data_IF_882221550110
#
_entry.id   IF_882221550110
#
_cell.length_a   1.000
_cell.length_b   1.000
_cell.length_c   1.000
_cell.angle_alpha   90.00
_cell.angle_beta   90.00
_cell.angle_gamma   90.00
#
_symmetry.space_group_name_H-M   'P 1'
#
loop_
_entity.id
_entity.type
_entity.pdbx_description
1 polymer ?
#
# COMPACT_ATOMS: atom_id res chain seq x y z
N UNK A 1 -4.42 25.56 -3.25
CA UNK A 1 -4.01 24.74 -3.71
C UNK A 1 -5.81 23.84 -3.12
N UNK A 2 -6.17 22.99 -4.38
CA UNK A 2 -7.32 22.12 -4.06
C UNK A 2 -6.92 20.64 -3.71
N UNK A 3 -7.17 20.67 -2.27
CA UNK A 3 -7.07 19.37 -1.63
C UNK A 3 -7.96 17.93 -2.43
N UNK A 4 -7.61 17.37 -3.21
CA UNK A 4 -8.55 16.24 -3.99
C UNK A 4 -9.06 15.26 -2.78
N UNK A 5 -9.92 14.57 -2.53
CA UNK A 5 -10.48 14.24 -1.42
C UNK A 5 -9.77 12.76 -2.35
N UNK A 6 -9.11 11.40 -0.97
CA UNK A 6 -8.94 10.27 -1.40
C UNK A 6 -10.07 9.43 -2.31
N UNK A 7 -9.02 8.51 -3.39
CA UNK A 7 -10.18 7.68 -4.13
C UNK A 7 -9.45 6.38 -4.20
N UNK A 8 -10.16 5.15 -3.23
CA UNK A 8 -8.91 4.10 -2.91
C UNK A 8 -9.02 3.41 -4.24
N UNK A 9 -9.97 3.85 -5.53
CA UNK A 9 -9.51 3.32 -7.06
C UNK A 9 -8.68 4.00 -7.93
N UNK A 10 -8.16 5.51 -7.50
CA UNK A 10 -7.10 6.19 -8.31
C UNK A 10 -5.99 5.92 -7.16
N UNK A 11 -6.10 5.35 -6.47
CA UNK A 11 -4.97 5.03 -5.38
C UNK A 11 -3.99 3.83 -5.98
N UNK A 12 -5.24 2.82 -5.87
CA UNK A 12 -5.08 1.48 -6.58
C UNK A 12 -4.43 1.65 -7.96
N UNK A 13 -5.12 2.92 -9.12
CA UNK A 13 -4.33 2.70 -10.10
C UNK A 13 -3.04 3.56 -10.43
N UNK A 14 -2.95 4.04 -9.67
CA UNK A 14 -1.49 4.89 -9.30
C UNK A 14 -0.70 4.03 -8.74
N UNK A 15 -0.48 3.21 -7.89
CA UNK A 15 0.27 2.38 -7.35
C UNK A 15 0.53 1.24 -8.47
N UNK A 16 -0.36 1.16 -8.78
CA UNK A 16 -0.25 -0.26 -10.20
C UNK A 16 0.68 0.46 -11.00
N UNK A 17 0.39 1.57 -11.31
CA UNK A 17 1.18 2.08 -12.80
C UNK A 17 2.90 2.52 -12.07
N UNK A 18 2.89 2.58 -10.86
CA UNK A 18 4.37 2.59 -10.24
C UNK A 18 5.10 1.33 -10.02
N UNK A 19 4.51 0.19 -10.22
CA UNK A 19 5.09 -1.53 -10.09
C UNK A 19 4.83 -1.65 -11.29
N UNK A 20 4.02 -0.99 -12.41
CA UNK A 20 4.65 -1.46 -13.58
C UNK A 20 5.61 -0.56 -14.53
N UNK A 21 6.05 0.70 -13.47
CA UNK A 21 7.08 1.73 -14.18
C UNK A 21 8.63 1.08 -13.92
N UNK A 22 8.66 0.19 -12.25
CA UNK A 22 9.41 -0.49 -11.38
C UNK A 22 9.84 -1.43 -12.61
N UNK A 23 8.73 -2.25 -12.73
CA UNK A 23 8.91 -3.81 -13.97
C UNK A 23 9.78 -4.64 -13.42
N UNK A 24 9.85 -4.47 -12.17
CA UNK A 24 11.13 -5.77 -11.90
C UNK A 24 9.68 -7.40 -11.05
N UNK A 25 8.84 -6.66 -10.54
CA UNK A 25 7.79 -8.03 -9.77
C UNK A 25 6.81 -8.50 -11.55
N UNK A 26 6.93 -7.73 -12.21
CA UNK A 26 6.51 -8.61 -13.94
C UNK A 26 7.13 -9.58 -14.40
N UNK A 27 8.58 -10.42 -13.60
CA UNK A 27 9.39 -11.40 -13.77
C UNK A 27 9.18 -12.55 -12.43
N UNK A 28 8.02 -11.96 -11.38
CA UNK A 28 7.81 -12.58 -10.33
C UNK A 28 6.37 -13.50 -10.75
N UNK A 29 5.29 -12.15 -10.63
CA UNK A 29 3.84 -12.78 -10.88
C UNK A 29 3.55 -12.02 -12.68
N UNK A 30 2.15 -12.11 -12.82
CA UNK A 30 1.52 -11.89 -13.82
C UNK A 30 0.93 -10.46 -13.16
N UNK A 31 0.43 -9.99 -13.95
CA UNK A 31 -0.46 -8.39 -14.08
C UNK A 31 -1.53 -8.43 -13.20
N UNK A 32 -2.38 -9.86 -13.30
CA UNK A 32 -3.83 -10.10 -12.61
C UNK A 32 -3.25 -10.56 -11.07
N UNK A 33 -1.88 -11.49 -10.59
CA UNK A 33 -1.63 -11.72 -8.98
C UNK A 33 -0.81 -10.26 -8.43
N UNK A 34 -0.12 -9.71 -9.40
CA UNK A 34 0.20 -8.20 -8.81
C UNK A 34 -1.16 -7.08 -8.73
N UNK A 35 -2.28 -7.02 -9.43
CA UNK A 35 -3.30 -6.69 -9.23
C UNK A 35 -4.07 -6.94 -7.72
N UNK A 36 -3.69 -8.40 -7.52
CA UNK A 36 -4.39 -9.07 -6.31
C UNK A 36 -3.76 -8.98 -5.09
N UNK A 37 -2.42 -8.72 -4.87
CA UNK A 37 -1.60 -8.27 -4.08
C UNK A 37 -1.65 -7.17 -3.40
N UNK A 38 -1.67 -6.48 -4.81
CA UNK A 38 -2.06 -4.52 -4.26
C UNK A 38 -3.15 -4.07 -3.38
N UNK A 39 -4.52 -5.36 -4.18
CA UNK A 39 -5.88 -5.02 -3.43
C UNK A 39 -6.06 -5.72 -2.27
N UNK A 40 -4.93 -6.64 -1.68
CA UNK A 40 -4.86 -7.12 -0.77
C UNK A 40 -4.05 -6.15 0.37
N UNK A 41 -2.80 -5.42 -0.34
CA UNK A 41 -2.17 -4.54 1.13
C UNK A 41 -2.87 -3.28 1.22
N UNK A 42 -3.60 -2.92 0.45
CA UNK A 42 -4.07 -1.65 0.26
C UNK A 42 -5.80 -2.18 1.85
N UNK A 43 -6.15 -3.13 1.55
CA UNK A 43 -7.52 -3.67 1.80
C UNK A 43 -6.05 -4.01 3.54
N UNK A 44 -5.51 -4.25 3.95
CA UNK A 44 -5.38 -4.36 5.50
C UNK A 44 -4.16 -3.50 5.71
N UNK A 45 -3.95 -2.42 5.25
CA UNK A 45 -3.33 -0.96 5.38
C UNK A 45 -4.79 -0.75 5.73
N UNK A 46 -5.99 -0.22 5.24
CA UNK A 46 -7.45 0.36 5.54
C UNK A 46 -7.65 -0.28 7.01
N UNK A 47 -7.68 -2.09 7.20
CA UNK A 47 -8.10 -2.67 8.26
C UNK A 47 -6.72 -2.20 9.32
N UNK A 48 -6.08 -1.57 8.90
CA UNK A 48 -5.14 -1.34 10.55
C UNK A 48 -5.61 0.15 10.78
N UNK A 49 -5.85 1.21 9.26
CA UNK A 49 -5.74 2.22 10.47
C UNK A 49 -7.44 2.45 10.99
N UNK A 50 -8.35 1.53 10.53
CA UNK A 50 -9.21 1.52 11.40
C UNK A 50 -9.59 0.74 12.92
N UNK A 51 -9.01 -0.48 13.16
CA UNK A 51 -8.39 -1.32 14.14
C UNK A 51 -7.73 -0.08 14.61
N UNK A 52 -6.80 0.83 14.45
CA UNK A 52 -5.85 1.78 15.47
C UNK A 52 -6.46 2.94 15.97
N UNK A 53 -7.57 3.35 15.13
CA UNK A 53 -8.06 4.47 14.76
C UNK A 53 -7.58 6.00 14.01
N UNK A 54 -6.67 5.47 13.18
CA UNK A 54 -5.78 6.08 12.50
C UNK A 54 -6.96 7.09 11.43
N UNK A 55 -7.88 6.38 11.00
CA UNK A 55 -8.80 6.82 9.92
C UNK A 55 -9.63 7.76 10.80
N UNK A 56 -9.97 7.70 12.52
CA UNK A 56 -10.86 8.50 13.02
C UNK A 56 -9.90 9.74 13.59
N UNK A 57 -8.77 9.79 13.32
CA UNK A 57 -7.45 10.93 13.85
C UNK A 57 -6.09 10.67 14.58
N UNK A 58 -6.47 9.63 15.17
CA UNK A 58 -5.40 9.35 16.03
C UNK A 58 -3.88 8.86 14.86
N UNK A 59 -2.72 8.54 15.58
CA UNK A 59 -1.07 8.73 14.57
C UNK A 59 -1.56 7.93 13.93
N UNK A 60 -0.89 7.56 12.68
CA UNK A 60 -0.86 6.28 12.10
C UNK A 60 1.13 5.97 12.54
N UNK A 61 1.02 4.73 12.75
CA UNK A 61 2.19 4.21 13.04
C UNK A 61 3.04 3.11 12.04
N UNK A 62 3.80 3.94 11.46
CA UNK A 62 4.20 3.10 10.01
C UNK A 62 4.95 1.92 10.86
N UNK A 63 5.84 1.82 11.34
CA UNK A 63 6.54 1.02 12.04
C UNK A 63 5.70 -0.34 12.26
N UNK A 64 4.71 0.04 13.09
CA UNK A 64 2.99 -1.10 13.19
C UNK A 64 2.64 -1.00 12.01
N UNK A 65 2.39 -0.81 11.39
CA UNK A 65 0.97 -0.84 9.96
C UNK A 65 2.04 -1.80 9.03
N UNK A 66 3.43 -1.33 8.78
CA UNK A 66 4.54 -2.29 7.70
C UNK A 66 4.33 -3.41 8.91
N UNK A 67 4.70 -3.91 9.83
CA UNK A 67 4.38 -5.54 10.35
C UNK A 67 3.47 -6.19 10.51
N UNK A 68 2.12 -5.46 10.40
CA UNK A 68 1.01 -6.01 10.17
C UNK A 68 0.28 -6.10 8.69
N UNK A 69 1.18 -5.68 7.84
CA UNK A 69 0.81 -5.78 6.58
C UNK A 69 2.07 -6.74 6.12
N UNK A 70 2.68 -6.52 6.31
CA UNK A 70 3.91 -7.99 5.66
C UNK A 70 3.30 -9.25 6.91
N UNK A 71 3.19 -9.44 7.88
CA UNK A 71 2.96 -10.48 8.23
C UNK A 71 1.97 -11.01 7.41
N UNK A 72 0.81 -10.19 7.37
CA UNK A 72 -0.36 -11.08 6.86
C UNK A 72 -0.57 -11.35 5.23
N UNK A 73 0.40 -10.34 4.45
CA UNK A 73 0.75 -10.61 3.29
C UNK A 73 1.36 -11.65 3.31
N UNK A 74 2.34 -11.84 4.11
CA UNK A 74 3.56 -12.94 4.17
C UNK A 74 2.03 -14.15 3.86
N UNK A 75 1.19 -14.41 5.08
CA UNK A 75 0.68 -15.29 4.84
C UNK A 75 -0.40 -15.61 4.31
N UNK A 76 -0.91 -14.80 3.60
CA UNK A 76 -1.83 -14.52 1.91
C UNK A 76 -0.80 -15.11 1.12
N UNK A 77 0.00 -15.15 0.55
CA UNK A 77 0.67 -15.16 -0.50
C UNK A 77 1.97 -16.21 -0.23
N UNK A 78 1.71 -17.14 0.85
CA UNK A 78 2.66 -17.96 1.30
C UNK A 78 4.09 -18.57 0.29
N UNK A 79 3.41 -18.62 -1.15
CA UNK A 79 4.27 -18.82 -2.20
C UNK A 79 5.24 -17.96 -2.83
N UNK A 80 4.87 -16.76 -2.49
CA UNK A 80 5.80 -15.38 -2.99
C UNK A 80 6.48 -14.43 -1.59
N UNK A 81 6.21 -15.17 -0.73
CA UNK A 81 6.43 -14.82 0.76
C UNK A 81 7.84 -14.04 0.50
N UNK A 82 9.13 -14.56 -0.29
CA UNK A 82 10.18 -13.69 -0.19
C UNK A 82 10.50 -12.38 -0.59
N UNK A 83 9.30 -12.12 -1.08
CA UNK A 83 9.01 -11.01 -2.25
C UNK A 83 7.92 -9.70 -1.42
N UNK A 84 7.55 -10.48 -0.07
CA UNK A 84 6.23 -9.73 0.37
C UNK A 84 7.25 -8.84 1.05
N UNK A 85 8.23 -8.86 2.03
CA UNK A 85 9.02 -7.97 2.05
C UNK A 85 9.47 -6.20 0.86
N UNK A 86 10.15 -6.71 -0.14
CA UNK A 86 9.61 -5.49 -1.05
C UNK A 86 8.67 -5.30 -1.50
N UNK A 87 7.50 -5.86 -1.67
CA UNK A 87 5.88 -5.74 -1.85
C UNK A 87 5.55 -4.64 -1.19
N UNK A 88 6.07 -4.58 0.45
CA UNK A 88 4.75 -3.92 1.39
C UNK A 88 5.88 -2.41 1.51
N UNK A 89 7.35 -2.77 1.02
CA UNK A 89 7.96 -1.26 1.58
C UNK A 89 7.52 -0.45 0.11
N UNK A 90 7.61 -1.14 -1.26
CA UNK A 90 7.42 -0.47 -2.59
C UNK A 90 5.90 0.38 -2.20
N UNK A 91 4.86 -0.17 -1.53
CA UNK A 91 3.50 -0.02 -1.12
C UNK A 91 3.16 1.04 -0.77
N UNK A 92 3.92 0.76 0.44
CA UNK A 92 3.79 2.05 1.51
C UNK A 92 4.72 3.23 1.30
N UNK A 93 5.86 3.13 0.13
CA UNK A 93 6.30 4.21 -0.35
C UNK A 93 5.31 5.00 -1.68
N UNK A 94 4.96 3.95 -2.26
CA UNK A 94 4.24 4.66 -3.35
C UNK A 94 2.23 5.19 -2.57
N UNK A 95 2.03 4.91 -1.76
CA UNK A 95 0.40 5.23 -1.30
C UNK A 95 1.10 6.66 -1.09
N UNK A 96 2.62 6.46 0.20
CA UNK A 96 2.52 7.72 0.76
C UNK A 96 2.90 9.13 -0.53
N UNK A 97 3.63 8.59 -1.80
CA UNK A 97 4.06 9.70 -2.81
C UNK A 97 2.70 9.96 -3.00
N UNK A 98 1.61 9.37 -3.37
CA UNK A 98 0.14 9.85 -3.67
C UNK A 98 -0.39 10.39 -2.97
N UNK A 99 -0.42 10.14 -1.36
CA UNK A 99 -1.33 10.96 -0.61
C UNK A 99 -0.64 12.24 -0.53
N UNK A 100 0.92 12.77 -0.35
CA UNK A 100 1.80 13.76 -0.99
C UNK A 100 0.95 14.24 -2.14
N UNK A 101 0.65 13.62 -3.14
CA UNK A 101 0.38 14.16 -4.52
C UNK A 101 -1.06 15.00 -3.96
N UNK A 102 -1.76 14.83 -3.03
CA UNK A 102 -3.49 15.20 -2.70
C UNK A 102 -3.47 16.00 -1.64
N UNK A 103 -2.42 16.47 -0.78
CA UNK A 103 -1.87 17.43 -0.14
C UNK A 103 -2.80 16.93 1.38
N UNK A 104 -2.66 15.43 1.47
CA UNK A 104 -3.64 14.58 2.23
C UNK A 104 -2.67 14.37 3.67
N UNK A 105 -1.25 14.51 3.43
CA UNK A 105 -0.22 13.94 4.61
C UNK A 105 1.01 15.38 4.69
N UNK A 106 1.11 15.48 5.90
CA UNK A 106 1.58 17.05 6.52
C UNK A 106 2.78 16.16 7.19
N UNK A 107 3.98 16.62 6.56
CA UNK A 107 5.59 16.20 7.31
C UNK A 107 6.02 16.76 8.78
N UNK A 108 5.18 18.11 9.08
CA UNK A 108 5.78 18.47 10.51
C UNK A 108 5.98 17.80 11.63
#
# INVERSE_FOLDING_TARGET
>A
METKEYSASEARAYILGCFAEQGDFSEIVDEQKLGEMVDAVMALDAAFMKETGADEGAVYDDDAAYDYMHEKMCQKFSEHKMYMLRLVEDYMDYNERYLDSLGLIDWE
#
